data_IF_854034187577
#
_entry.id   IF_854034187577
#
_cell.length_a   1.000
_cell.length_b   1.000
_cell.length_c   1.000
_cell.angle_alpha   90.00
_cell.angle_beta   90.00
_cell.angle_gamma   90.00
#
_symmetry.space_group_name_H-M   'P 1'
#
loop_
_entity.id
_entity.type
_entity.pdbx_description
1 polymer ?
#
# COMPACT_ATOMS: atom_id res chain seq x y z
N UNK A 1 4.70 9.16 27.68
CA UNK A 1 6.04 10.12 27.15
C UNK A 1 5.31 11.80 27.20
N UNK A 2 4.08 12.08 26.09
CA UNK A 2 3.89 12.91 26.11
C UNK A 2 2.85 13.19 27.26
N UNK A 3 2.49 12.57 28.43
CA UNK A 3 1.77 13.37 29.78
C UNK A 3 2.87 13.79 30.37
N UNK A 4 4.22 13.39 30.31
CA UNK A 4 5.31 14.05 31.06
C UNK A 4 5.60 14.76 30.36
N UNK A 5 5.83 15.18 29.17
CA UNK A 5 6.34 15.88 28.22
C UNK A 5 5.48 16.47 27.18
N UNK A 6 4.64 17.58 27.48
CA UNK A 6 3.23 17.69 26.66
C UNK A 6 3.90 18.48 25.27
N UNK A 7 4.89 19.32 25.53
CA UNK A 7 5.67 20.49 24.51
C UNK A 7 6.48 20.03 23.62
N UNK A 8 7.04 18.78 23.94
CA UNK A 8 8.32 17.70 23.46
C UNK A 8 7.84 17.60 21.77
N UNK A 9 7.83 17.63 20.57
CA UNK A 9 7.60 17.21 19.61
C UNK A 9 8.32 15.56 19.80
N UNK A 10 7.25 14.53 19.21
CA UNK A 10 7.49 13.40 18.94
C UNK A 10 7.96 12.94 17.45
N UNK A 11 8.83 12.28 16.67
CA UNK A 11 9.60 12.02 15.49
C UNK A 11 9.78 10.43 15.85
N UNK A 12 8.95 9.86 14.78
CA UNK A 12 9.05 8.25 14.98
C UNK A 12 9.46 8.09 13.33
N UNK A 13 10.14 6.52 13.33
CA UNK A 13 10.18 5.80 12.38
C UNK A 13 9.51 4.61 12.39
N UNK A 14 8.62 4.22 11.32
CA UNK A 14 7.95 2.77 11.10
C UNK A 14 8.60 1.93 10.23
N UNK A 15 8.34 0.78 10.37
CA UNK A 15 8.27 0.24 9.49
C UNK A 15 7.17 -0.70 8.52
N UNK A 16 6.15 -1.06 9.42
CA UNK A 16 4.65 -1.51 9.11
C UNK A 16 4.05 -0.24 9.60
N UNK A 17 2.94 -0.71 8.54
CA UNK A 17 1.45 0.07 8.68
C UNK A 17 1.01 -0.04 10.07
N UNK A 18 0.94 -0.94 10.46
CA UNK A 18 0.00 -1.37 11.78
C UNK A 18 0.26 -0.42 13.07
N UNK A 19 1.58 -0.47 13.13
CA UNK A 19 2.31 0.55 14.14
C UNK A 19 2.37 1.59 13.95
N UNK A 20 2.49 1.93 12.38
CA UNK A 20 2.07 3.76 11.93
C UNK A 20 0.54 4.32 12.36
N UNK A 21 -0.47 3.79 11.81
CA UNK A 21 -1.97 3.86 12.76
C UNK A 21 -1.52 3.92 14.37
N UNK A 22 -1.25 3.00 14.91
CA UNK A 22 -1.17 3.25 16.57
C UNK A 22 -0.29 4.24 16.74
N UNK A 23 0.27 4.95 16.20
CA UNK A 23 1.46 5.96 16.49
C UNK A 23 0.42 7.35 16.19
N UNK A 24 0.09 7.39 15.50
CA UNK A 24 -0.86 8.46 14.61
C UNK A 24 -2.56 8.52 15.60
N UNK A 25 -2.45 7.42 16.10
CA UNK A 25 -3.92 7.73 17.46
C UNK A 25 -3.01 7.95 18.57
N UNK A 26 -2.03 7.52 18.97
CA UNK A 26 -1.44 8.24 19.83
C UNK A 26 -0.25 9.89 19.90
N UNK A 27 -0.99 10.35 18.82
CA UNK A 27 -0.85 11.93 18.58
C UNK A 27 0.83 12.40 18.27
N UNK A 28 1.68 10.78 17.38
CA UNK A 28 2.99 11.46 17.38
C UNK A 28 3.42 12.48 16.50
N UNK A 29 3.61 13.53 16.30
CA UNK A 29 4.26 14.69 15.78
C UNK A 29 4.36 14.35 14.32
N UNK A 30 5.52 13.80 13.78
CA UNK A 30 5.65 13.20 12.56
C UNK A 30 5.86 12.13 12.50
N UNK A 31 6.18 11.33 11.65
CA UNK A 31 6.48 9.81 11.30
C UNK A 31 6.58 9.77 10.16
N UNK A 32 8.08 8.98 9.99
CA UNK A 32 8.71 8.10 8.45
C UNK A 32 8.31 6.60 8.69
N UNK A 33 7.09 6.18 7.38
CA UNK A 33 7.35 5.19 7.13
C UNK A 33 8.96 4.61 6.01
N UNK A 34 9.39 3.91 6.78
CA UNK A 34 10.75 3.32 6.35
C UNK A 34 10.23 2.77 4.92
N UNK A 35 9.44 1.60 5.15
CA UNK A 35 9.61 0.32 3.86
C UNK A 35 8.44 1.07 2.71
N UNK A 36 7.79 2.09 2.76
CA UNK A 36 6.43 2.89 2.33
C UNK A 36 7.61 3.79 1.11
N UNK A 37 8.36 4.73 2.31
CA UNK A 37 9.29 5.61 1.52
C UNK A 37 10.51 5.66 0.35
N UNK A 38 11.12 3.99 0.95
CA UNK A 38 11.49 3.42 0.16
C UNK A 38 11.27 2.73 -1.60
N UNK A 39 9.92 2.14 -1.25
CA UNK A 39 9.26 1.73 -2.40
C UNK A 39 9.11 2.56 -3.20
N UNK A 40 8.59 3.78 -2.72
CA UNK A 40 8.31 5.10 -3.75
C UNK A 40 9.16 5.72 -4.54
N UNK A 41 10.50 5.34 -3.43
CA UNK A 41 11.78 5.93 -4.09
C UNK A 41 12.14 4.88 -5.40
N UNK A 42 12.35 3.94 -5.22
CA UNK A 42 12.56 2.68 -5.94
C UNK A 42 11.58 2.78 -6.90
N UNK A 43 10.26 2.69 -7.01
CA UNK A 43 9.54 2.96 -8.19
C UNK A 43 9.65 4.22 -8.84
N UNK A 44 9.96 5.00 -8.49
CA UNK A 44 10.35 5.89 -9.44
C UNK A 44 11.64 5.83 -9.95
N UNK A 45 12.52 5.59 -9.58
CA UNK A 45 13.87 5.06 -10.04
C UNK A 45 13.43 4.15 -11.69
N UNK A 46 12.38 3.33 -10.98
CA UNK A 46 11.92 2.20 -12.05
C UNK A 46 11.47 2.41 -12.98
N UNK A 47 10.41 3.69 -12.92
CA UNK A 47 9.79 3.95 -14.15
C UNK A 47 10.84 5.02 -15.11
N UNK A 48 11.60 5.63 -14.37
CA UNK A 48 12.48 6.74 -15.09
C UNK A 48 13.57 5.97 -15.91
N UNK A 49 13.80 4.27 -15.34
CA UNK A 49 14.78 3.85 -16.26
C UNK A 49 13.81 2.56 -17.23
N UNK A 50 12.35 2.42 -17.22
CA UNK A 50 11.50 2.03 -18.26
C UNK A 50 11.16 3.37 -19.24
N UNK A 51 11.78 4.52 -19.53
CA UNK A 51 12.02 5.44 -20.33
C UNK A 51 10.65 6.62 -20.10
N UNK A 52 9.89 6.15 -18.91
CA UNK A 52 9.12 6.95 -18.76
C UNK A 52 9.56 8.42 -17.96
N UNK A 53 9.45 9.87 -18.74
CA UNK A 53 10.02 11.18 -18.18
C UNK A 53 9.34 11.37 -16.72
N UNK A 54 10.69 12.58 -15.98
CA UNK A 54 10.22 12.76 -14.64
C UNK A 54 8.97 13.24 -14.42
N UNK A 55 7.97 13.81 -14.88
CA UNK A 55 7.29 14.46 -14.81
C UNK A 55 6.17 13.67 -14.41
N UNK A 56 6.17 12.63 -15.52
CA UNK A 56 5.08 11.33 -15.20
C UNK A 56 5.21 10.33 -14.10
N UNK A 57 6.60 10.35 -13.85
CA UNK A 57 7.32 9.17 -12.58
C UNK A 57 6.69 9.81 -11.41
N UNK A 58 6.95 11.54 -11.22
CA UNK A 58 6.61 12.31 -10.12
C UNK A 58 4.91 12.44 -10.24
N UNK A 59 4.38 12.34 -11.35
CA UNK A 59 3.08 12.09 -10.87
C UNK A 59 2.48 10.75 -10.42
N UNK A 60 2.74 10.06 -11.32
CA UNK A 60 2.35 8.72 -10.62
C UNK A 60 2.73 7.98 -9.16
N UNK A 61 4.01 8.67 -8.44
CA UNK A 61 4.47 8.36 -7.43
C UNK A 61 3.75 9.22 -6.35
N UNK A 62 2.89 10.58 -6.62
CA UNK A 62 2.35 11.63 -6.29
C UNK A 62 0.93 10.83 -5.78
N UNK A 63 0.57 10.57 -6.95
CA UNK A 63 -0.89 9.57 -7.06
C UNK A 63 -0.91 9.07 -5.50
N UNK A 64 0.42 8.11 -5.78
CA UNK A 64 0.20 6.44 -5.14
C UNK A 64 0.21 6.64 -3.50
N UNK A 65 1.04 8.13 -2.90
CA UNK A 65 1.06 8.68 -2.17
C UNK A 65 -0.42 9.19 -1.71
N UNK A 66 -0.97 9.72 -2.58
CA UNK A 66 -2.20 10.78 -2.33
C UNK A 66 -3.25 9.46 -1.79
N UNK A 67 -3.68 8.59 -2.56
CA UNK A 67 -4.33 7.18 -2.09
C UNK A 67 -3.68 6.12 -0.95
N UNK A 68 -2.57 6.26 -0.82
CA UNK A 68 -2.29 5.74 0.56
C UNK A 68 -2.49 6.03 1.79
N UNK A 69 -2.15 7.77 1.35
CA UNK A 69 -2.38 8.72 2.72
C UNK A 69 -4.37 8.44 3.16
N UNK A 70 -4.93 8.72 1.96
CA UNK A 70 -6.77 8.45 2.15
C UNK A 70 -6.94 6.98 2.73
N UNK A 71 -6.35 5.98 1.98
CA UNK A 71 -6.35 4.71 3.42
C UNK A 71 -5.96 4.91 4.64
N UNK A 72 -4.63 5.11 5.08
CA UNK A 72 -4.29 5.48 6.07
C UNK A 72 -4.99 6.46 7.20
N UNK A 73 -5.83 7.09 6.41
CA UNK A 73 -6.41 7.73 7.60
C UNK A 73 -8.10 7.30 7.74
N UNK A 74 -8.68 6.47 6.74
CA UNK A 74 -9.74 5.41 7.09
C UNK A 74 -9.15 4.21 8.31
N UNK A 75 -8.24 3.78 7.68
CA UNK A 75 -7.99 2.56 8.84
C UNK A 75 -7.41 3.75 10.57
N UNK A 76 -7.08 5.11 10.71
CA UNK A 76 -6.74 5.61 11.67
C UNK A 76 -8.73 5.92 12.53
N UNK A 77 -9.29 5.87 11.56
CA UNK A 77 -11.10 6.39 11.98
C UNK A 77 -11.55 4.92 12.07
N UNK A 78 -11.40 3.81 11.55
CA UNK A 78 -12.46 3.09 11.44
C UNK A 78 -11.44 1.10 11.72
N UNK A 79 -10.21 1.69 11.68
CA UNK A 79 -9.96 0.29 11.87
C UNK A 79 -9.41 -0.45 10.77
N UNK A 80 -8.49 -1.23 10.81
CA UNK A 80 -8.45 -2.36 9.60
C UNK A 80 -9.49 -2.79 9.37
N UNK A 81 -10.00 -2.56 8.06
CA UNK A 81 -11.07 -3.90 7.31
C UNK A 81 -10.52 -4.31 6.14
N UNK A 82 -11.07 -5.51 5.78
CA UNK A 82 -11.20 -5.68 4.42
C UNK A 82 -11.76 -4.97 3.45
N UNK A 83 -12.26 -4.51 3.73
CA UNK A 83 -13.48 -3.33 2.82
C UNK A 83 -12.63 -2.42 2.43
N UNK A 84 -11.83 -1.95 3.23
CA UNK A 84 -10.90 -0.73 3.48
C UNK A 84 -9.37 -1.09 2.21
N UNK A 85 -9.07 -2.47 2.90
CA UNK A 85 -7.95 -2.92 1.73
C UNK A 85 -8.69 -3.06 0.53
N UNK A 86 -9.56 -3.73 0.02
CA UNK A 86 -10.20 -3.98 -1.40
C UNK A 86 -10.40 -2.47 -2.06
N UNK A 87 -11.01 -1.87 -1.47
CA UNK A 87 -11.20 -0.29 -1.85
C UNK A 87 -9.87 0.86 -2.42
N UNK A 88 -8.85 0.37 -1.89
CA UNK A 88 -7.40 0.78 -2.27
C UNK A 88 -6.56 -0.09 -3.32
N UNK A 89 -6.84 -0.90 -2.81
CA UNK A 89 -6.09 -2.36 -3.13
C UNK A 89 -6.27 -2.65 -4.82
N UNK A 90 -7.29 -2.35 -5.43
CA UNK A 90 -7.63 -2.41 -6.67
C UNK A 90 -6.51 -1.42 -7.87
N UNK A 91 -5.75 -1.63 -7.98
CA UNK A 91 -5.30 -0.79 -9.16
C UNK A 91 -5.92 -0.42 -10.37
N UNK A 92 -6.23 0.92 -10.42
CA UNK A 92 -7.16 1.46 -11.59
C UNK A 92 -5.36 1.35 -12.43
N UNK A 93 -5.60 0.66 -13.74
CA UNK A 93 -4.63 0.68 -14.86
C UNK A 93 -4.35 2.06 -14.56
N UNK A 94 -2.45 2.65 -13.78
CA UNK A 94 -1.92 3.88 -14.14
C UNK A 94 -1.57 3.79 -16.24
N UNK A 95 -1.31 3.03 -16.60
CA UNK A 95 -0.79 3.11 -17.96
C UNK A 95 -2.25 2.59 -18.53
N UNK A 96 -3.15 3.56 -19.48
CA UNK A 96 -4.04 3.38 -20.28
C UNK A 96 -3.50 2.22 -21.27
N UNK A 97 -3.68 1.10 -21.66
CA UNK A 97 -2.89 0.23 -22.32
C UNK A 97 -3.05 1.02 -23.86
N UNK A 98 -1.94 1.24 -24.63
CA UNK A 98 -1.66 1.69 -25.98
C UNK A 98 -2.69 1.19 -26.46
N UNK A 99 -3.37 2.03 -27.65
CA UNK A 99 -4.87 1.30 -28.08
C UNK A 99 -4.00 0.43 -29.00
N UNK A 100 -3.02 0.80 -29.62
CA UNK A 100 -1.95 -0.02 -30.50
C UNK A 100 -1.33 -1.75 -29.84
N UNK A 101 -1.54 -1.87 -28.81
CA UNK A 101 -1.12 -3.55 -28.33
C UNK A 101 -2.04 -4.11 -28.98
N UNK A 102 -1.46 -4.64 -30.35
CA UNK A 102 -2.32 -5.67 -30.65
C UNK A 102 -1.46 -6.79 -29.54
N UNK A 103 -2.79 -7.87 -29.36
CA UNK A 103 -2.40 -9.03 -28.53
C UNK A 103 -1.48 -9.86 -29.42
N UNK A 104 -0.14 -9.87 -28.94
CA UNK A 104 0.60 -10.68 -29.36
C UNK A 104 0.08 -11.90 -30.10
N UNK A 105 -1.14 -12.65 -29.88
CA UNK A 105 -1.75 -13.69 -30.53
C UNK A 105 -3.06 -14.07 -29.62
N UNK A 106 -3.97 -15.09 -29.79
CA UNK A 106 -5.70 -15.06 -28.97
C UNK A 106 -5.08 -15.95 -27.78
N UNK A 107 -4.12 -17.27 -27.97
CA UNK A 107 -3.73 -17.46 -26.76
C UNK A 107 -2.75 -16.83 -25.81
N UNK A 108 -2.55 -15.41 -25.67
CA UNK A 108 -2.37 -14.88 -24.96
C UNK A 108 -3.25 -13.45 -24.15
N UNK A 109 -4.33 -13.88 -24.90
CA UNK A 109 -5.80 -12.80 -24.47
C UNK A 109 -6.26 -13.52 -23.50
N UNK A 110 -6.48 -15.06 -24.30
CA UNK A 110 -7.11 -15.74 -22.93
C UNK A 110 -6.80 -16.49 -22.00
N UNK A 111 -5.36 -16.00 -22.23
CA UNK A 111 -4.90 -16.24 -21.01
C UNK A 111 -4.68 -15.22 -19.76
N UNK A 112 -4.87 -13.89 -20.35
CA UNK A 112 -5.25 -12.73 -19.32
C UNK A 112 -6.63 -12.55 -18.74
N UNK A 113 -7.32 -13.06 -19.63
CA UNK A 113 -8.73 -12.84 -18.83
C UNK A 113 -9.12 -13.74 -18.40
N UNK A 114 -7.87 -15.38 -17.79
CA UNK A 114 -8.12 -16.43 -16.95
C UNK A 114 -7.71 -16.47 -16.02
N UNK A 115 -6.21 -15.15 -15.77
CA UNK A 115 -5.79 -15.05 -14.41
C UNK A 115 -6.47 -13.54 -14.18
N UNK A 116 -7.52 -12.78 -14.31
CA UNK A 116 -7.83 -11.82 -13.81
C UNK A 116 -9.46 -12.20 -12.88
N UNK A 117 -9.36 -13.36 -12.95
CA UNK A 117 -11.03 -14.08 -12.61
C UNK A 117 -10.52 -14.60 -11.37
N UNK A 118 -9.05 -15.19 -11.25
CA UNK A 118 -8.24 -16.04 -10.02
C UNK A 118 -7.78 -15.27 -9.15
N UNK A 119 -7.38 -14.30 -8.94
CA UNK A 119 -6.15 -13.83 -8.12
C UNK A 119 -6.55 -12.96 -7.07
N UNK A 120 -7.82 -12.53 -7.56
CA UNK A 120 -8.58 -11.51 -6.90
C UNK A 120 -9.03 -12.01 -4.76
N UNK A 121 -9.31 -13.83 -5.40
CA UNK A 121 -9.91 -14.05 -3.70
C UNK A 121 -8.30 -14.44 -3.35
N UNK A 122 -7.49 -15.53 -3.58
CA UNK A 122 -6.41 -16.00 -3.24
C UNK A 122 -5.30 -15.25 -1.89
N UNK A 123 -5.39 -14.12 -2.97
CA UNK A 123 -4.53 -13.07 -2.40
C UNK A 123 -4.50 -12.46 -1.32
N UNK A 124 -6.41 -12.34 -1.16
CA UNK A 124 -7.07 -11.75 -0.01
C UNK A 124 -6.85 -12.52 1.14
N UNK A 125 -7.12 -13.96 0.84
CA UNK A 125 -7.39 -14.91 1.96
C UNK A 125 -6.00 -15.04 2.65
N UNK A 126 -4.68 -15.13 1.76
CA UNK A 126 -3.63 -15.56 2.06
C UNK A 126 -2.97 -14.43 3.15
N UNK A 127 -3.07 -13.12 2.87
CA UNK A 127 -3.17 -12.15 3.73
C UNK A 127 -3.95 -11.70 5.24
N UNK A 128 -4.75 -12.59 5.26
CA UNK A 128 -6.05 -12.76 6.80
C UNK A 128 -5.60 -13.89 7.43
N UNK A 129 -4.93 -14.73 6.55
CA UNK A 129 -4.46 -16.11 7.43
C UNK A 129 -3.53 -15.67 8.36
N UNK A 130 -2.20 -15.10 7.93
CA UNK A 130 -1.06 -14.98 8.55
C UNK A 130 -1.34 -13.93 9.77
N UNK A 131 -2.23 -13.37 10.21
CA UNK A 131 -2.41 -12.47 11.33
C UNK A 131 -3.18 -13.25 12.14
N UNK A 132 -3.64 -14.14 11.64
CA UNK A 132 -4.44 -15.41 13.02
C UNK A 132 -3.37 -16.13 13.70
N UNK A 133 -2.16 -16.47 12.85
CA UNK A 133 -1.54 -17.67 13.72
C UNK A 133 -0.80 -16.85 14.79
N UNK A 134 -0.49 -15.58 14.69
CA UNK A 134 0.31 -14.59 15.66
C UNK A 134 -0.47 -14.39 17.10
N UNK A 135 -1.83 -14.40 16.82
CA UNK A 135 -2.23 -13.82 18.01
C UNK A 135 -3.08 -15.23 18.81
N UNK A 136 -2.82 -16.45 18.09
CA UNK A 136 -3.22 -17.75 19.10
C UNK A 136 -1.59 -18.12 19.84
N UNK A 137 -0.34 -17.36 19.73
CA UNK A 137 0.83 -18.14 20.44
C UNK A 137 1.16 -17.57 21.28
N UNK A 138 0.40 -15.66 21.69
CA UNK A 138 0.30 -14.97 22.75
C UNK A 138 -0.55 -15.25 24.17
N UNK A 139 -1.18 -16.27 23.93
CA UNK A 139 -2.28 -16.50 25.13
C UNK A 139 -1.63 -17.94 25.92
N UNK A 140 -0.94 -18.60 25.51
CA UNK A 140 -0.54 -19.78 26.52
C UNK A 140 0.79 -19.25 27.32
N UNK A 141 1.76 -18.49 26.89
CA UNK A 141 2.49 -18.44 28.43
C UNK A 141 1.85 -17.47 29.56
#
# INVERSE_FOLDING_TARGET
>A
MKDAYPKLPILARTYDRKTTVSLIKQDVNFIVRETFESALTLSRATLMQLGINKIEADEVIAEVRYLDQERLNEEVLHGFSTDIIRKYWMPKPFIKPHSDAEALNEETAEILEKEDDTNDEAAVETLLHDDSETEKQKEVE
#
